data_IF_236729465020
#
_entry.id   IF_236729465020
#
_cell.length_a   1.000
_cell.length_b   1.000
_cell.length_c   1.000
_cell.angle_alpha   90.00
_cell.angle_beta   90.00
_cell.angle_gamma   90.00
#
_symmetry.space_group_name_H-M   'P 1'
#
loop_
_entity.id
_entity.type
_entity.pdbx_description
1 polymer ?
#
# COMPACT_ATOMS: atom_id res chain seq x y z
N UNK A 1 14.56 -5.06 7.15
CA UNK A 1 14.15 -4.50 8.05
C UNK A 1 13.91 -2.87 8.38
N UNK A 2 13.09 -2.73 7.75
CA UNK A 2 12.89 -0.95 7.14
C UNK A 2 12.38 -0.29 8.38
N UNK A 3 13.31 0.57 9.55
CA UNK A 3 12.79 0.76 10.68
C UNK A 3 12.34 2.66 9.83
N UNK A 4 11.31 2.67 9.68
CA UNK A 4 10.32 4.02 9.65
C UNK A 4 10.20 4.85 10.20
N UNK A 5 11.56 5.71 10.72
CA UNK A 5 11.93 7.03 11.59
C UNK A 5 11.23 8.19 10.45
N UNK A 6 9.91 8.61 11.29
CA UNK A 6 9.21 9.47 10.81
C UNK A 6 9.74 11.24 11.10
N UNK A 7 10.42 11.77 9.81
CA UNK A 7 10.23 13.31 10.57
C UNK A 7 8.88 14.18 10.28
N UNK A 8 9.31 15.15 12.48
CA UNK A 8 8.17 15.57 12.81
C UNK A 8 7.83 16.83 12.17
N UNK A 9 7.49 16.51 10.70
CA UNK A 9 7.29 18.16 9.97
C UNK A 9 6.37 17.38 8.69
N UNK A 10 5.19 17.61 8.64
CA UNK A 10 4.33 17.65 7.56
C UNK A 10 3.86 16.68 8.23
N UNK A 11 3.09 15.77 7.21
CA UNK A 11 2.70 14.95 7.16
C UNK A 11 3.21 13.14 7.22
N UNK A 12 2.72 12.12 8.24
CA UNK A 12 3.42 10.84 7.93
C UNK A 12 2.11 9.98 7.46
N UNK A 13 2.20 8.80 6.44
CA UNK A 13 1.24 7.78 6.30
C UNK A 13 2.62 6.47 7.00
N UNK A 14 1.21 5.71 7.74
CA UNK A 14 1.38 4.70 8.45
C UNK A 14 0.82 3.65 8.09
N UNK A 15 1.09 1.94 7.50
CA UNK A 15 0.22 1.12 7.68
C UNK A 15 -0.67 0.66 8.38
N UNK A 16 -1.48 0.42 9.07
CA UNK A 16 -2.23 -0.08 9.84
C UNK A 16 -1.52 -1.55 10.55
N UNK A 17 -1.61 -1.80 11.76
CA UNK A 17 -0.69 -3.34 12.02
C UNK A 17 0.82 -2.88 12.46
N UNK A 18 1.27 -1.97 11.62
CA UNK A 18 3.18 -1.61 12.13
C UNK A 18 3.09 -0.93 13.17
N UNK A 19 4.60 -0.82 13.41
CA UNK A 19 5.41 0.20 14.36
C UNK A 19 5.75 1.27 14.14
N UNK A 20 5.37 2.31 14.66
CA UNK A 20 5.28 3.33 14.55
C UNK A 20 6.05 4.00 15.01
N UNK A 21 7.94 4.81 15.25
CA UNK A 21 8.42 5.96 16.28
C UNK A 21 8.48 6.98 15.92
N UNK A 22 8.03 8.27 16.29
CA UNK A 22 7.85 9.38 16.45
C UNK A 22 8.92 10.25 17.11
N UNK A 23 10.12 10.60 16.72
CA UNK A 23 11.35 10.91 17.50
C UNK A 23 11.40 12.81 17.36
N UNK A 24 11.22 13.56 18.45
CA UNK A 24 11.35 14.42 18.54
C UNK A 24 12.74 15.21 19.41
N UNK A 25 13.76 15.59 18.37
CA UNK A 25 14.74 15.66 18.52
C UNK A 25 14.94 17.46 19.34
N UNK A 26 14.86 17.62 20.26
CA UNK A 26 15.69 19.72 20.61
C UNK A 26 17.10 19.49 21.00
N UNK A 27 17.72 20.15 21.05
CA UNK A 27 18.83 21.00 21.02
C UNK A 27 19.21 22.30 21.99
N UNK A 28 19.65 22.37 23.08
CA UNK A 28 19.78 23.72 24.13
C UNK A 28 20.57 23.55 24.99
N UNK A 29 21.29 24.59 25.63
CA UNK A 29 21.68 24.60 26.87
C UNK A 29 21.05 25.63 27.69
N UNK A 30 20.17 25.35 28.83
CA UNK A 30 19.89 24.23 29.44
C UNK A 30 19.53 23.12 28.18
N UNK A 31 19.71 21.74 28.68
CA UNK A 31 19.19 20.40 27.61
C UNK A 31 17.34 21.20 28.11
N UNK A 32 16.82 21.06 27.08
CA UNK A 32 14.69 21.66 27.03
C UNK A 32 14.66 19.67 27.26
N UNK A 33 13.05 20.22 28.04
CA UNK A 33 12.56 18.95 28.13
C UNK A 33 11.63 18.52 26.76
N UNK A 34 10.92 17.44 26.91
CA UNK A 34 10.36 17.19 25.78
C UNK A 34 8.72 16.82 26.27
N UNK A 35 7.77 17.09 25.06
CA UNK A 35 6.07 16.43 25.39
C UNK A 35 5.83 16.48 24.04
N UNK A 36 4.72 15.07 23.96
CA UNK A 36 4.01 15.21 23.08
C UNK A 36 2.12 15.25 23.59
N UNK A 37 1.65 15.90 22.15
CA UNK A 37 0.40 16.11 23.04
C UNK A 37 -0.28 15.67 21.68
N UNK A 38 -1.61 15.23 22.33
CA UNK A 38 -2.79 15.33 20.98
C UNK A 38 -3.48 16.40 20.32
N UNK A 39 -4.13 16.28 19.70
CA UNK A 39 -5.05 17.37 19.10
C UNK A 39 -5.30 18.43 20.02
N UNK A 40 -6.07 17.62 21.06
CA UNK A 40 -7.15 18.56 22.34
C UNK A 40 -6.10 19.23 22.80
N UNK A 41 -4.27 18.98 22.81
CA UNK A 41 -3.33 19.33 23.70
C UNK A 41 -3.17 18.71 25.34
N UNK A 42 -3.74 17.46 25.37
CA UNK A 42 -3.78 16.06 26.26
C UNK A 42 -1.83 15.61 26.02
N UNK A 43 -1.54 15.15 27.17
CA UNK A 43 0.11 14.59 26.96
C UNK A 43 0.02 13.42 27.05
N UNK A 44 0.06 13.10 26.03
CA UNK A 44 0.50 11.29 25.79
C UNK A 44 1.90 10.71 25.74
N UNK A 45 2.49 11.95 25.92
CA UNK A 45 4.18 10.95 26.46
C UNK A 45 5.13 12.32 26.47
N UNK A 46 6.49 12.26 27.22
CA UNK A 46 6.97 12.74 28.25
C UNK A 46 8.85 12.36 27.45
N UNK A 47 8.99 12.06 26.52
CA UNK A 47 10.37 11.71 26.25
C UNK A 47 10.47 11.72 24.77
N UNK A 48 11.79 11.84 23.81
CA UNK A 48 12.05 12.08 23.12
C UNK A 48 11.51 11.50 21.75
N UNK A 49 10.95 10.41 21.99
CA UNK A 49 10.50 9.16 21.02
C UNK A 49 8.72 9.20 21.72
N UNK A 50 7.91 9.40 20.61
CA UNK A 50 6.98 8.36 21.03
C UNK A 50 6.83 7.13 20.29
N UNK A 51 6.51 5.96 20.85
CA UNK A 51 6.36 4.97 20.10
C UNK A 51 4.98 4.28 20.39
N UNK A 52 4.57 3.62 18.99
CA UNK A 52 3.18 3.03 19.06
C UNK A 52 4.06 1.54 18.52
N UNK A 53 3.32 0.54 19.19
CA UNK A 53 4.07 -0.69 18.44
C UNK A 53 3.22 -1.35 17.21
N UNK A 54 2.21 -1.05 17.75
CA UNK A 54 1.11 -1.74 16.47
C UNK A 54 0.00 -0.70 16.33
N UNK A 55 0.25 0.55 14.62
CA UNK A 55 -0.80 1.51 14.42
C UNK A 55 -2.41 1.14 14.20
N UNK A 56 -3.14 1.71 14.76
CA UNK A 56 -4.52 1.42 14.85
C UNK A 56 -5.41 2.60 13.95
N UNK A 57 -5.97 2.78 13.57
CA UNK A 57 -7.19 3.52 13.03
C UNK A 57 -7.30 4.93 13.72
N UNK A 58 -7.83 4.03 15.20
CA UNK A 58 -7.44 5.47 16.31
C UNK A 58 -6.30 6.39 16.97
N UNK A 59 -5.03 5.55 16.06
CA UNK A 59 -4.11 6.53 16.23
C UNK A 59 -3.55 7.81 15.57
N UNK A 60 -4.59 8.27 14.54
CA UNK A 60 -4.93 8.51 13.59
C UNK A 60 -5.14 10.24 13.56
N UNK A 61 -4.34 11.06 13.46
CA UNK A 61 -4.60 12.23 14.14
C UNK A 61 -3.41 13.18 14.07
N UNK A 62 -3.51 14.98 14.60
CA UNK A 62 -2.53 15.47 15.33
C UNK A 62 -1.90 15.37 15.90
N UNK A 63 -0.28 15.13 15.99
CA UNK A 63 0.32 14.78 17.31
C UNK A 63 1.16 16.32 17.45
N UNK A 64 1.62 17.10 18.28
CA UNK A 64 2.28 18.28 18.96
C UNK A 64 3.35 18.05 19.65
N UNK A 65 4.76 17.65 19.22
CA UNK A 65 6.17 17.78 19.83
C UNK A 65 6.06 19.39 20.33
N UNK A 66 6.49 19.48 21.56
CA UNK A 66 6.53 20.65 22.60
C UNK A 66 7.81 20.90 23.30
N UNK A 67 8.68 21.23 23.12
CA UNK A 67 9.85 21.15 23.67
C UNK A 67 10.08 22.57 24.15
N UNK A 68 10.85 22.34 25.61
CA UNK A 68 10.78 23.60 26.72
C UNK A 68 12.10 24.10 27.39
N UNK A 69 12.89 24.74 27.61
CA UNK A 69 13.84 25.19 28.18
C UNK A 69 13.45 26.82 28.86
N UNK A 70 14.63 26.85 30.26
CA UNK A 70 14.24 28.08 31.00
C UNK A 70 14.47 29.40 30.06
N UNK A 71 14.63 29.31 29.12
CA UNK A 71 14.94 30.47 27.75
C UNK A 71 13.66 30.38 27.02
N UNK A 72 12.56 29.65 27.03
CA UNK A 72 11.97 29.27 26.23
C UNK A 72 11.12 28.05 25.64
N UNK A 73 9.70 27.96 24.78
CA UNK A 73 9.27 26.25 24.44
C UNK A 73 9.04 27.09 22.90
N UNK A 74 9.03 25.96 22.29
CA UNK A 74 8.99 26.12 20.84
C UNK A 74 8.19 24.46 20.36
N UNK A 75 7.12 24.54 19.17
CA UNK A 75 6.66 23.09 19.06
C UNK A 75 6.88 22.74 17.74
N UNK A 76 6.41 21.92 17.06
CA UNK A 76 6.40 21.01 16.09
C UNK A 76 4.98 20.40 15.84
N UNK A 77 4.74 20.11 14.60
CA UNK A 77 3.32 19.43 14.40
C UNK A 77 3.82 18.05 13.35
N UNK A 78 2.91 16.69 13.53
CA UNK A 78 2.79 16.02 12.49
C UNK A 78 1.94 15.44 12.51
N UNK A 79 1.12 15.44 11.17
CA UNK A 79 0.21 14.46 10.90
C UNK A 79 0.17 13.14 11.06
N UNK A 80 -0.35 12.01 11.58
CA UNK A 80 -0.02 10.32 11.17
C UNK A 80 -1.71 10.27 10.65
N UNK A 81 -1.34 9.57 9.51
CA UNK A 81 -2.43 9.23 8.75
C UNK A 81 -2.31 7.35 8.21
N UNK A 82 -3.69 6.71 8.28
CA UNK A 82 -3.22 5.61 8.78
C UNK A 82 -4.24 5.06 7.72
N UNK A 83 -3.60 3.98 6.64
CA UNK A 83 -3.47 3.61 5.53
C UNK A 83 -3.94 1.88 6.01
N UNK A 84 -5.30 1.48 5.22
CA UNK A 84 -5.74 0.05 5.91
C UNK A 84 -4.75 -0.88 4.55
N UNK A 85 -4.48 -2.33 4.65
CA UNK A 85 -3.53 -2.65 3.40
C UNK A 85 -5.35 -3.23 2.65
N UNK A 86 -6.51 -3.29 2.85
CA UNK A 86 -7.77 -3.10 1.42
C UNK A 86 -7.38 -2.59 0.43
N UNK A 87 -6.94 -2.15 -0.41
CA UNK A 87 -7.30 -1.38 -1.49
C UNK A 87 -6.44 -2.44 -2.53
N UNK A 88 -5.30 -3.06 -2.25
CA UNK A 88 -4.19 -3.68 -3.11
C UNK A 88 -4.89 -5.19 -3.65
N UNK A 89 -5.72 -5.37 -3.18
CA UNK A 89 -6.35 -6.59 -3.73
C UNK A 89 -7.62 -6.72 -4.64
N UNK A 90 -8.06 -5.52 -4.86
CA UNK A 90 -9.27 -5.58 -5.47
C UNK A 90 -9.02 -4.89 -7.02
N UNK A 91 -7.96 -4.18 -7.11
CA UNK A 91 -7.63 -4.31 -8.67
C UNK A 91 -7.25 -5.39 -9.11
N UNK A 92 -6.10 -5.81 -8.62
CA UNK A 92 -5.65 -7.50 -8.77
C UNK A 92 -7.10 -8.50 -9.41
N UNK A 93 -7.93 -8.58 -9.03
CA UNK A 93 -9.02 -9.39 -9.32
C UNK A 93 -9.74 -8.69 -10.78
N UNK A 94 -9.74 -7.48 -11.12
CA UNK A 94 -10.11 -7.00 -12.25
C UNK A 94 -9.29 -7.29 -13.33
N UNK A 95 -8.22 -7.31 -13.43
CA UNK A 95 -6.64 -6.92 -13.97
C UNK A 95 -6.92 -8.90 -14.29
N UNK A 96 -6.58 -10.05 -13.20
CA UNK A 96 -6.41 -11.33 -13.27
C UNK A 96 -7.75 -11.69 -14.37
N UNK A 97 -8.97 -11.37 -14.18
CA UNK A 97 -10.37 -11.58 -14.80
C UNK A 97 -10.40 -11.56 -16.70
N UNK A 98 -10.15 -9.88 -17.21
CA UNK A 98 -9.87 -9.86 -18.04
C UNK A 98 -8.72 -11.25 -18.59
N UNK A 99 -7.54 -11.19 -17.99
CA UNK A 99 -6.77 -11.49 -18.86
C UNK A 99 -6.98 -13.45 -19.20
N UNK A 100 -7.65 -13.96 -18.16
CA UNK A 100 -8.02 -15.42 -18.22
C UNK A 100 -9.26 -15.26 -19.18
N UNK A 101 -10.16 -14.45 -19.13
CA UNK A 101 -10.91 -14.60 -20.39
C UNK A 101 -10.37 -14.46 -21.95
N UNK A 102 -9.48 -13.37 -21.65
CA UNK A 102 -9.06 -12.57 -23.21
C UNK A 102 -7.76 -14.79 -23.50
N UNK A 103 -7.22 -14.93 -22.79
CA UNK A 103 -6.20 -16.16 -22.99
C UNK A 103 -7.32 -17.17 -23.49
N UNK A 104 -8.59 -18.05 -22.45
CA UNK A 104 -9.41 -18.70 -23.08
C UNK A 104 -10.52 -18.48 -24.61
N UNK A 105 -10.48 -17.23 -24.73
CA UNK A 105 -11.20 -16.68 -25.97
C UNK A 105 -10.09 -17.21 -27.25
N UNK A 106 -8.64 -16.72 -26.57
CA UNK A 106 -7.35 -17.29 -27.74
C UNK A 106 -7.70 -18.46 -27.99
N UNK A 107 -7.41 -19.18 -27.00
CA UNK A 107 -7.92 -21.06 -27.24
C UNK A 107 -9.15 -21.37 -27.91
N UNK A 108 -9.88 -20.96 -27.68
CA UNK A 108 -10.97 -21.59 -28.40
C UNK A 108 -11.15 -20.83 -29.88
N UNK A 109 -10.35 -19.82 -29.99
CA UNK A 109 -10.16 -18.98 -31.61
C UNK A 109 -9.19 -20.00 -32.36
N UNK A 110 -7.69 -20.52 -31.91
CA UNK A 110 -6.90 -21.72 -32.18
C UNK A 110 -7.71 -22.90 -32.44
N UNK A 111 -8.45 -23.37 -31.18
CA UNK A 111 -8.97 -24.40 -31.79
C UNK A 111 -10.37 -24.49 -32.75
N UNK A 112 -10.85 -23.07 -33.24
CA UNK A 112 -11.86 -23.53 -34.04
C UNK A 112 -11.00 -23.12 -35.61
N UNK A 113 -10.08 -22.62 -35.28
CA UNK A 113 -9.57 -22.43 -36.86
C UNK A 113 -8.22 -23.63 -36.95
N UNK A 114 -8.17 -24.93 -36.28
CA UNK A 114 -7.49 -26.01 -36.15
C UNK A 114 -8.57 -26.63 -36.76
N UNK A 115 -9.66 -26.87 -36.47
CA UNK A 115 -10.59 -27.42 -36.54
C UNK A 115 -11.37 -26.90 -38.18
N UNK A 116 -11.28 -25.88 -38.35
CA UNK A 116 -12.32 -25.23 -39.14
C UNK A 116 -10.96 -26.13 -40.93
N UNK A 117 -9.43 -25.74 -40.67
CA UNK A 117 -8.40 -26.02 -41.14
C UNK A 117 -8.24 -28.08 -41.43
N UNK A 118 -8.83 -28.37 -40.73
CA UNK A 118 -9.02 -30.16 -41.03
C UNK A 118 -10.18 -30.16 -41.52
N UNK A 119 -11.27 -29.63 -41.27
CA UNK A 119 -12.70 -30.69 -42.20
C UNK A 119 -12.26 -29.79 -43.56
N UNK A 120 -11.76 -28.73 -44.05
CA UNK A 120 -10.84 -28.27 -45.45
C UNK A 120 -10.46 -29.36 -46.33
N UNK A 121 -9.30 -30.13 -44.92
CA UNK A 121 -8.66 -31.27 -45.99
C UNK A 121 -9.48 -32.39 -45.95
N UNK A 122 -10.35 -32.72 -44.79
CA UNK A 122 -10.74 -34.07 -45.26
C UNK A 122 -12.29 -33.86 -46.74
N UNK A 123 -12.44 -32.33 -46.67
CA UNK A 123 -13.45 -32.29 -48.34
C UNK A 123 -12.14 -32.82 -49.50
N UNK A 124 -11.33 -32.40 -49.00
CA UNK A 124 -9.90 -32.65 -50.75
C UNK A 124 -9.59 -33.89 -50.72
N UNK A 125 -9.71 -34.86 -49.99
CA UNK A 125 -9.43 -36.22 -49.68
C UNK A 125 -10.85 -36.92 -50.22
N UNK A 126 -11.50 -36.46 -50.22
CA UNK A 126 -12.66 -37.31 -50.52
C UNK A 126 -13.32 -36.66 -51.90
N UNK A 127 -13.03 -35.70 -52.78
CA UNK A 127 -12.88 -35.30 -54.15
C UNK A 127 -11.77 -36.39 -55.16
N UNK A 128 -10.31 -36.76 -53.92
CA UNK A 128 -9.58 -37.40 -55.13
C UNK A 128 -9.83 -39.15 -55.49
N UNK A 129 -10.78 -39.62 -54.57
CA UNK A 129 -11.22 -41.15 -55.29
C UNK A 129 -12.29 -41.36 -56.05
N UNK A 130 -12.03 -41.00 -57.03
CA UNK A 130 -12.74 -41.53 -58.56
C UNK A 130 -12.00 -42.54 -58.99
N UNK A 131 -12.76 -44.22 -58.84
CA UNK A 131 -12.18 -45.15 -59.31
C UNK A 131 -12.08 -45.12 -60.70
N UNK A 132 -11.12 -44.94 -61.58
CA UNK A 132 -10.75 -45.43 -62.97
C UNK A 132 -11.75 -46.82 -63.32
N UNK A 133 -12.64 -47.10 -63.67
CA UNK A 133 -13.28 -48.22 -64.30
C UNK A 133 -13.48 -48.19 -65.46
#
# INVERSE_FOLDING_TARGET
MSHSAAVIHGSVHVEMGSELKLTCAADGNPKPSVKWLEENRTVVHTTETLHIPEVQKEHEGLYWCVVNNRYGEKNTSVHLLVSSKEESNASMNLIYGFVVVLVAFLIAIIIFASWRRRKEKDAQDSEGHHPHR
#
